data_IF_726524108055
#
_entry.id   IF_726524108055
#
_cell.length_a   1.000
_cell.length_b   1.000
_cell.length_c   1.000
_cell.angle_alpha   90.00
_cell.angle_beta   90.00
_cell.angle_gamma   90.00
#
_symmetry.space_group_name_H-M   'P 1'
#
loop_
_entity.id
_entity.type
_entity.pdbx_description
1 polymer ?
#
# COMPACT_ATOMS: atom_id res chain seq x y z
N UNK A 1 15.07 -17.08 -3.70
CA UNK A 1 13.92 -16.02 -2.95
C UNK A 1 13.51 -16.11 -1.38
N UNK A 2 13.90 -15.47 -0.74
CA UNK A 2 13.31 -14.99 0.78
C UNK A 2 11.71 -15.56 0.82
N UNK A 3 11.05 -16.57 1.71
CA UNK A 3 9.79 -16.07 1.66
C UNK A 3 8.72 -14.78 1.45
N UNK A 4 9.29 -14.40 2.97
CA UNK A 4 8.35 -12.81 2.72
C UNK A 4 8.63 -11.59 1.27
N UNK A 5 9.26 -12.40 0.67
CA UNK A 5 9.54 -11.49 -1.03
C UNK A 5 8.59 -12.11 -1.66
N UNK A 6 8.57 -13.41 -1.44
CA UNK A 6 7.34 -14.27 -2.16
C UNK A 6 5.81 -13.65 -1.62
N UNK A 7 6.30 -13.58 -0.30
CA UNK A 7 4.54 -13.46 0.35
C UNK A 7 4.63 -11.32 -0.32
N UNK A 8 5.20 -10.82 -0.53
CA UNK A 8 5.05 -9.26 -0.96
C UNK A 8 4.23 -9.22 -2.71
N UNK A 9 4.95 -10.62 -3.15
CA UNK A 9 4.56 -10.89 -4.46
C UNK A 9 3.07 -10.89 -4.76
N UNK A 10 2.88 -12.20 -3.81
CA UNK A 10 1.72 -12.71 -3.18
C UNK A 10 0.30 -11.72 -2.94
N UNK A 11 0.98 -11.13 -2.22
CA UNK A 11 0.02 -9.87 -1.40
C UNK A 11 -0.56 -9.08 -2.99
N UNK A 12 0.48 -8.15 -3.53
CA UNK A 12 0.24 -7.41 -4.63
C UNK A 12 -0.77 -8.41 -5.61
N UNK A 13 -0.11 -9.43 -6.09
CA UNK A 13 -1.54 -10.11 -6.82
C UNK A 13 -2.68 -10.35 -6.55
N UNK A 14 -2.78 -10.76 -5.34
CA UNK A 14 -3.92 -10.48 -4.38
C UNK A 14 -4.78 -9.26 -4.41
N UNK A 15 -4.53 -8.05 -4.48
CA UNK A 15 -4.34 -6.56 -4.24
C UNK A 15 -5.34 -6.11 -5.98
N UNK A 16 -4.20 -6.21 -6.84
CA UNK A 16 -4.33 -6.56 -8.27
C UNK A 16 -5.83 -7.27 -9.35
N UNK A 17 -5.94 -8.22 -8.08
CA UNK A 17 -6.95 -9.11 -8.60
C UNK A 17 -8.56 -8.90 -7.97
N UNK A 18 -8.75 -7.68 -6.64
CA UNK A 18 -9.39 -7.12 -5.92
C UNK A 18 -9.75 -8.47 -5.19
N UNK A 19 -9.11 -9.76 -4.81
CA UNK A 19 -9.52 -10.43 -3.86
C UNK A 19 -8.83 -10.14 -2.54
N UNK A 20 -10.08 -9.48 -2.13
CA UNK A 20 -9.68 -8.40 -0.71
C UNK A 20 -9.46 -10.19 0.39
N UNK A 21 -10.24 -11.18 0.48
CA UNK A 21 -10.11 -12.14 1.81
C UNK A 21 -8.45 -12.49 1.40
N UNK A 22 -8.05 -12.98 0.22
CA UNK A 22 -6.69 -13.09 -0.03
C UNK A 22 -5.65 -12.35 0.74
N UNK A 23 -6.02 -11.12 0.16
CA UNK A 23 -4.98 -10.10 0.31
C UNK A 23 -4.97 -9.65 1.97
N UNK A 24 -6.10 -9.58 2.61
CA UNK A 24 -6.24 -9.30 4.32
C UNK A 24 -5.58 -10.54 4.64
N UNK A 25 -5.43 -11.62 4.38
CA UNK A 25 -5.24 -13.11 4.96
C UNK A 25 -3.47 -12.65 4.85
N UNK A 26 -2.58 -12.28 4.35
CA UNK A 26 -1.30 -11.64 4.91
C UNK A 26 -1.13 -10.73 5.93
N UNK A 27 -1.99 -10.54 6.58
CA UNK A 27 -1.50 -9.38 7.73
C UNK A 27 -2.04 -9.79 8.87
N UNK A 28 -1.07 -9.38 10.07
CA UNK A 28 -2.13 -9.48 11.28
C UNK A 28 -3.23 -8.73 11.41
N UNK A 29 -4.17 -9.19 12.19
CA UNK A 29 -5.47 -8.28 12.94
C UNK A 29 -5.36 -7.16 13.44
N UNK A 30 -4.24 -7.26 14.01
CA UNK A 30 -3.55 -5.75 14.92
C UNK A 30 -2.57 -4.86 13.70
N UNK A 31 -2.58 -5.22 12.56
CA UNK A 31 -1.57 -4.51 11.62
C UNK A 31 -1.87 -3.15 11.94
N UNK A 32 -0.55 -2.02 12.15
CA UNK A 32 -0.79 -0.60 11.45
C UNK A 32 -0.28 -0.42 10.21
N UNK A 33 -1.31 0.43 9.46
CA UNK A 33 -0.48 1.43 8.96
C UNK A 33 -0.36 2.61 8.54
N UNK A 34 0.66 3.39 7.90
CA UNK A 34 0.73 4.91 7.88
C UNK A 34 0.86 5.25 6.74
N UNK A 35 0.22 6.81 6.33
CA UNK A 35 0.16 6.98 5.43
C UNK A 35 0.23 8.47 5.82
N UNK A 36 1.62 8.78 5.01
CA UNK A 36 2.30 9.61 5.43
C UNK A 36 1.63 11.12 4.59
N UNK A 37 1.94 12.43 5.10
CA UNK A 37 1.48 13.45 4.42
C UNK A 37 0.42 14.11 4.96
N UNK A 38 -0.55 15.12 4.12
CA UNK A 38 -1.37 16.15 4.78
C UNK A 38 -2.71 15.75 4.36
N UNK A 39 -2.71 14.94 3.24
CA UNK A 39 -3.64 14.67 2.64
C UNK A 39 -5.00 13.76 3.73
N UNK A 40 -6.41 14.42 3.16
CA UNK A 40 -7.37 13.44 3.91
C UNK A 40 -7.38 12.18 4.33
N UNK A 41 -6.59 11.35 3.41
CA UNK A 41 -6.18 9.96 3.68
C UNK A 41 -5.01 10.26 4.65
N UNK A 42 -3.77 10.92 5.34
CA UNK A 42 -2.63 10.83 6.15
C UNK A 42 -3.39 10.32 7.04
N UNK A 43 -2.84 9.47 8.39
CA UNK A 43 -2.74 9.44 9.32
C UNK A 43 -1.95 7.89 9.55
N UNK A 44 -2.67 7.07 10.66
CA UNK A 44 -2.31 6.05 11.18
C UNK A 44 -3.42 4.83 11.26
N UNK A 45 -3.31 4.15 10.50
CA UNK A 45 -4.59 2.96 10.92
C UNK A 45 -4.49 1.72 11.14
N UNK A 46 -5.27 1.28 12.20
CA UNK A 46 -5.00 0.45 13.48
C UNK A 46 -5.87 -1.10 12.73
N UNK A 47 -5.17 -2.10 12.68
CA UNK A 47 -6.40 -3.27 12.24
C UNK A 47 -6.70 -3.31 10.94
N UNK A 48 -7.14 -4.51 10.24
CA UNK A 48 -7.86 -4.86 9.59
C UNK A 48 -9.05 -4.06 8.84
N UNK A 49 -10.10 -3.52 9.58
CA UNK A 49 -11.04 -3.08 9.46
C UNK A 49 -10.51 -1.83 8.87
N UNK A 50 -9.82 -1.02 9.67
CA UNK A 50 -9.22 0.69 9.39
C UNK A 50 -8.42 0.37 7.86
N UNK A 51 -7.77 -0.62 7.59
CA UNK A 51 -7.17 -0.68 6.63
C UNK A 51 -8.33 -1.18 5.33
N UNK A 52 -9.04 -1.30 5.48
CA UNK A 52 -10.07 -1.47 4.66
C UNK A 52 -10.80 -0.13 4.07
N UNK A 53 -10.80 0.31 5.31
CA UNK A 53 -11.77 1.94 5.26
C UNK A 53 -10.55 2.60 4.64
N UNK A 54 -9.52 2.75 4.70
CA UNK A 54 -8.58 3.48 3.99
C UNK A 54 -8.65 3.54 2.76
N UNK A 55 -8.37 1.88 2.14
CA UNK A 55 -8.59 1.84 1.01
C UNK A 55 -9.86 1.78 0.06
N UNK A 56 -10.79 1.59 0.77
CA UNK A 56 -12.45 1.98 0.55
C UNK A 56 -12.44 3.48 -0.22
N UNK A 57 -11.67 4.71 1.17
CA UNK A 57 -11.71 6.16 0.91
C UNK A 57 -10.46 6.48 -0.34
N UNK A 58 -9.44 5.58 -0.01
CA UNK A 58 -8.41 5.75 -1.07
C UNK A 58 -9.24 5.47 -2.92
N UNK A 59 -9.69 5.19 -3.06
CA UNK A 59 -10.71 4.30 -4.58
C UNK A 59 -11.67 5.39 -4.57
N UNK A 60 -12.77 5.97 -3.83
CA UNK A 60 -13.20 7.59 -3.84
C UNK A 60 -12.65 8.34 -4.53
N UNK A 61 -11.34 8.54 -4.24
CA UNK A 61 -10.37 9.68 -4.74
C UNK A 61 -9.73 9.58 -5.80
N UNK A 62 -9.54 8.03 -5.89
CA UNK A 62 -8.74 7.61 -7.14
C UNK A 62 -9.73 7.02 -7.90
N UNK A 63 -10.53 6.82 -8.48
CA UNK A 63 -11.48 5.79 -9.13
C UNK A 63 -10.83 4.67 -10.00
N UNK A 64 -9.75 5.24 -10.67
CA UNK A 64 -9.06 5.03 -11.56
C UNK A 64 -7.36 4.78 -11.23
N UNK A 65 -7.07 4.39 -9.61
CA UNK A 65 -5.66 4.17 -9.46
C UNK A 65 -5.32 2.78 -10.06
N UNK A 66 -4.43 2.67 -10.46
CA UNK A 66 -3.27 1.30 -10.83
C UNK A 66 -2.05 1.47 -10.39
N UNK A 67 -1.14 0.26 -10.00
CA UNK A 67 0.32 0.32 -9.46
C UNK A 67 1.09 -0.88 -10.45
N UNK A 68 2.09 -0.51 -10.52
CA UNK A 68 3.10 -1.49 -10.96
C UNK A 68 3.92 -1.84 -10.15
N UNK A 69 4.21 -2.73 -9.43
CA UNK A 69 5.75 -2.83 -8.72
C UNK A 69 6.38 -3.65 -9.67
N UNK A 70 7.76 -3.39 -9.33
CA UNK A 70 8.78 -3.67 -9.95
C UNK A 70 10.04 -3.76 -9.30
N UNK A 71 10.04 -3.87 -8.07
CA UNK A 71 11.20 -4.53 -7.31
C UNK A 71 10.77 -5.03 -6.07
N UNK A 72 11.06 -6.09 -5.62
CA UNK A 72 10.46 -6.72 -3.89
C UNK A 72 12.07 -6.43 -3.51
N UNK A 73 12.24 -6.63 -2.30
CA UNK A 73 13.12 -6.94 -1.43
C UNK A 73 12.78 -7.41 0.07
N UNK A 74 13.02 -8.33 0.41
CA UNK A 74 12.61 -9.00 1.60
C UNK A 74 14.06 -9.67 2.66
N UNK A 75 14.00 -9.65 3.72
CA UNK A 75 14.05 -10.17 5.16
C UNK A 75 14.05 -11.36 6.20
N UNK A 76 13.63 -12.00 7.33
CA UNK A 76 12.75 -12.28 7.55
C UNK A 76 11.95 -11.49 8.67
N UNK A 77 12.10 -10.00 9.17
CA UNK A 77 11.77 -8.92 9.44
C UNK A 77 11.34 -7.32 8.74
N UNK A 78 12.14 -7.84 7.50
CA UNK A 78 11.97 -6.57 6.81
C UNK A 78 11.24 -6.41 5.36
N UNK A 79 10.26 -5.56 5.01
CA UNK A 79 10.29 -5.61 3.26
C UNK A 79 10.21 -4.22 2.63
N UNK A 80 10.72 -4.17 1.64
CA UNK A 80 10.04 -2.88 0.48
C UNK A 80 9.96 -3.58 -0.65
N UNK A 81 8.79 -2.66 -1.26
CA UNK A 81 8.66 -2.79 -2.47
C UNK A 81 8.80 -1.55 -3.02
N UNK A 82 9.28 -1.12 -4.30
CA UNK A 82 9.15 -0.34 -5.28
C UNK A 82 8.29 -0.24 -6.40
N UNK A 83 7.17 0.38 -6.58
CA UNK A 83 6.33 0.29 -7.31
C UNK A 83 6.35 1.82 -7.91
N UNK A 84 5.35 2.32 -9.49
CA UNK A 84 4.91 2.92 -9.81
C UNK A 84 3.81 3.35 -9.86
N UNK A 85 3.14 4.19 -8.97
CA UNK A 85 1.26 4.14 -8.92
C UNK A 85 1.05 5.44 -10.24
N UNK A 86 -0.25 4.87 -10.45
CA UNK A 86 -1.00 6.15 -11.86
C UNK A 86 -2.22 6.40 -10.95
N UNK A 87 -2.15 7.88 -10.62
CA UNK A 87 -3.48 8.25 -10.00
C UNK A 87 -4.69 9.04 -11.33
N UNK A 88 -5.60 8.92 -11.20
CA UNK A 88 -6.58 9.34 -12.86
C UNK A 88 -7.89 9.46 -11.51
N UNK A 89 -8.36 10.65 -11.90
CA UNK A 89 -9.45 11.11 -11.48
C UNK A 89 -10.34 12.36 -12.66
N UNK A 90 -10.87 11.58 -13.61
CA UNK A 90 -11.35 12.31 -14.22
C UNK A 90 -10.28 13.02 -16.14
N UNK A 91 -10.09 13.93 -15.71
CA UNK A 91 -8.67 14.51 -16.46
C UNK A 91 -7.85 14.75 -15.73
N UNK A 92 -7.60 14.93 -14.28
CA UNK A 92 -6.47 14.70 -13.24
C UNK A 92 -5.89 13.60 -13.53
N UNK A 93 -4.44 13.80 -13.66
CA UNK A 93 -3.68 12.72 -13.57
C UNK A 93 -2.17 12.99 -13.08
N UNK A 94 -1.86 11.90 -12.18
CA UNK A 94 -0.58 11.86 -11.13
C UNK A 94 0.22 10.46 -10.84
N UNK A 95 1.56 10.22 -11.99
CA UNK A 95 2.37 9.16 -11.74
C UNK A 95 3.10 9.89 -11.26
N UNK A 96 3.57 8.28 -9.90
CA UNK A 96 4.37 8.77 -8.59
C UNK A 96 5.26 7.25 -8.70
N UNK A 97 6.28 7.73 -7.88
CA UNK A 97 7.69 6.25 -7.83
C UNK A 97 7.09 5.99 -5.98
N UNK A 98 6.81 4.76 -5.77
CA UNK A 98 6.53 4.87 -4.20
C UNK A 98 7.67 3.60 -3.31
N UNK A 99 7.49 3.88 -2.63
CA UNK A 99 8.33 2.79 -1.72
C UNK A 99 7.12 2.66 -0.59
N UNK A 100 7.20 1.31 -0.80
CA UNK A 100 6.28 0.53 0.11
C UNK A 100 7.52 -0.19 1.32
N UNK A 101 6.79 0.38 2.41
CA UNK A 101 8.12 -0.37 3.28
C UNK A 101 7.25 -1.51 4.46
N UNK A 102 7.56 -2.83 5.06
CA UNK A 102 6.69 -3.46 6.00
C UNK A 102 7.48 -4.10 6.38
N UNK A 103 7.38 -4.02 7.67
CA UNK A 103 7.63 -5.13 8.87
C UNK A 103 6.80 -6.22 9.05
N UNK A 104 7.67 -7.61 9.17
CA UNK A 104 7.41 -8.49 9.49
C UNK A 104 7.33 -9.18 10.68
N UNK A 105 6.46 -10.03 11.11
CA UNK A 105 6.42 -10.81 12.44
C UNK A 105 6.11 -12.49 12.04
N UNK A 106 6.78 -13.41 12.38
CA UNK A 106 5.76 -14.64 12.02
C UNK A 106 5.08 -15.15 10.81
N UNK A 107 6.14 -14.36 9.65
CA UNK A 107 5.72 -14.87 8.30
C UNK A 107 4.32 -14.03 7.87
N UNK A 108 4.38 -12.79 8.50
CA UNK A 108 2.82 -12.02 8.54
C UNK A 108 3.00 -10.77 8.44
N UNK A 109 2.24 -9.69 8.03
CA UNK A 109 2.92 -8.16 7.86
C UNK A 109 2.36 -7.66 8.97
N UNK A 110 3.16 -6.97 9.77
CA UNK A 110 3.09 -6.48 11.16
C UNK A 110 1.97 -5.19 11.34
N UNK A 111 3.16 -4.08 10.13
CA UNK A 111 3.39 -3.07 10.01
C UNK A 111 3.47 -2.04 8.72
N UNK A 112 2.86 -1.26 8.34
CA UNK A 112 3.33 -0.90 6.76
C UNK A 112 3.56 0.70 6.95
N UNK A 113 4.68 1.38 5.63
CA UNK A 113 4.92 2.88 5.76
C UNK A 113 4.53 2.82 4.33
N UNK A 114 3.35 3.31 3.55
CA UNK A 114 3.26 4.15 2.35
C UNK A 114 4.01 5.52 1.93
N UNK A 115 5.21 5.16 1.32
CA UNK A 115 5.67 6.36 0.95
C UNK A 115 5.81 6.72 -0.40
N UNK A 116 6.26 8.15 -0.72
CA UNK A 116 5.95 8.25 -2.54
C UNK A 116 7.32 9.17 -2.45
N UNK A 117 8.26 9.45 -3.41
CA UNK A 117 9.10 10.20 -3.20
C UNK A 117 8.84 11.83 -3.63
N UNK A 118 7.72 11.96 -3.90
CA UNK A 118 7.17 13.61 -4.26
C UNK A 118 5.40 13.16 -3.26
N UNK A 119 5.85 13.65 -2.30
CA UNK A 119 4.74 13.72 -1.01
C UNK A 119 3.75 14.79 -1.13
N UNK A 120 4.22 16.16 -1.51
CA UNK A 120 3.30 16.96 -1.89
C UNK A 120 2.65 16.75 -3.04
N UNK A 121 3.29 16.32 -3.69
CA UNK A 121 1.92 15.97 -5.46
C UNK A 121 1.18 14.91 -5.24
N UNK A 122 1.29 13.87 -4.57
CA UNK A 122 0.39 12.97 -3.56
C UNK A 122 -0.55 13.58 -3.08
N UNK A 123 -0.28 14.86 -2.03
CA UNK A 123 -1.16 15.45 -1.27
C UNK A 123 -2.41 16.04 -1.49
N UNK A 124 -1.56 17.10 -3.00
CA UNK A 124 -2.27 17.69 -3.68
C UNK A 124 -3.05 17.35 -4.06
N UNK A 125 -3.08 15.88 -5.18
CA UNK A 125 -4.11 15.23 -5.76
C UNK A 125 -5.19 14.46 -5.36
N UNK A 126 -4.71 13.80 -4.01
CA UNK A 126 -5.77 13.45 -3.09
C UNK A 126 -6.85 14.55 -2.12
N UNK A 127 -5.65 15.49 -1.69
CA UNK A 127 -6.70 16.53 -0.85
C UNK A 127 -7.03 16.50 0.32
#
# INVERSE_FOLDING_TARGET
MHANEQLLRDLDQAQIRGDIEAFTGYFFDDVVVHFPGRSSLAGEYKGKAQLLDMFGRWQERTPEFTFDPHAYFADDEHGVCLQFSHYKRGNEQLDSNDVIVYHFRDGKVSEVWLLSYDEDAVDSFLG
#
